data_IF_376732995979
#
_entry.id   IF_376732995979
#
_cell.length_a   1.000
_cell.length_b   1.000
_cell.length_c   1.000
_cell.angle_alpha   90.00
_cell.angle_beta   90.00
_cell.angle_gamma   90.00
#
_symmetry.space_group_name_H-M   'P 1'
#
loop_
_entity.id
_entity.type
_entity.pdbx_description
1 polymer ?
#
# COMPACT_ATOMS: atom_id res chain seq x y z
N UNK A 1 -15.09 -29.02 -21.98
CA UNK A 1 -15.66 -27.94 -21.80
C UNK A 1 -14.61 -26.64 -22.15
N UNK A 2 -13.79 -26.33 -20.86
CA UNK A 2 -12.91 -25.44 -20.86
C UNK A 2 -12.20 -25.40 -22.38
N UNK A 3 -11.22 -26.33 -22.52
CA UNK A 3 -10.37 -26.46 -23.47
C UNK A 3 -11.29 -26.30 -25.02
N UNK A 4 -12.79 -26.53 -25.08
CA UNK A 4 -13.40 -26.57 -25.82
C UNK A 4 -14.23 -25.08 -25.76
N UNK A 5 -14.37 -23.93 -24.72
CA UNK A 5 -14.72 -22.62 -24.95
C UNK A 5 -13.79 -21.84 -25.08
N UNK A 6 -12.49 -21.94 -24.91
CA UNK A 6 -10.94 -21.33 -25.24
C UNK A 6 -11.01 -21.92 -26.47
N UNK A 7 -10.70 -22.57 -27.30
CA UNK A 7 -10.83 -23.35 -28.79
C UNK A 7 -12.14 -22.18 -29.89
N UNK A 8 -13.08 -22.55 -29.20
CA UNK A 8 -14.25 -21.50 -29.34
C UNK A 8 -13.83 -19.72 -29.60
N UNK A 9 -13.51 -19.15 -28.57
CA UNK A 9 -13.64 -17.79 -28.32
C UNK A 9 -12.13 -17.51 -28.83
N UNK A 10 -10.82 -18.09 -29.05
CA UNK A 10 -10.03 -18.06 -29.54
C UNK A 10 -9.75 -17.44 -30.79
N UNK A 11 -10.93 -18.09 -31.40
CA UNK A 11 -11.09 -17.74 -33.22
C UNK A 11 -11.82 -16.53 -33.29
N UNK A 12 -11.80 -15.60 -33.01
CA UNK A 12 -12.33 -14.21 -32.50
C UNK A 12 -11.23 -12.87 -31.80
N UNK A 13 -10.50 -12.87 -32.45
CA UNK A 13 -9.26 -11.35 -32.20
C UNK A 13 -10.07 -10.59 -31.16
N UNK A 14 -11.46 -10.30 -31.31
CA UNK A 14 -12.13 -9.62 -29.86
C UNK A 14 -11.67 -9.56 -28.58
N UNK A 15 -11.90 -10.90 -28.96
CA UNK A 15 -11.71 -11.70 -27.54
C UNK A 15 -10.64 -11.92 -26.93
N UNK A 16 -9.46 -11.68 -28.10
CA UNK A 16 -7.66 -12.01 -27.22
C UNK A 16 -7.25 -10.34 -26.82
N UNK A 17 -6.32 -11.19 -26.45
CA UNK A 17 -5.32 -9.73 -26.04
C UNK A 17 -4.00 -10.52 -26.01
N UNK A 18 -2.80 -10.25 -26.66
CA UNK A 18 -1.98 -10.41 -27.45
C UNK A 18 -1.94 -12.26 -27.62
N UNK A 19 -2.39 -12.81 -28.17
CA UNK A 19 -3.39 -13.75 -28.00
C UNK A 19 -3.54 -14.88 -27.24
N UNK A 20 -3.77 -14.05 -26.17
CA UNK A 20 -4.65 -15.04 -25.21
C UNK A 20 -5.96 -14.60 -24.58
N UNK A 21 -6.81 -15.07 -24.12
CA UNK A 21 -8.40 -15.18 -23.54
C UNK A 21 -8.16 -13.78 -23.01
N UNK A 22 -8.89 -12.67 -23.23
CA UNK A 22 -9.31 -11.09 -22.62
C UNK A 22 -10.41 -12.17 -21.63
N UNK A 23 -10.22 -12.80 -20.47
CA UNK A 23 -11.22 -13.35 -19.92
C UNK A 23 -12.24 -11.68 -18.56
N UNK A 24 -11.59 -11.03 -18.64
CA UNK A 24 -12.42 -9.96 -17.99
C UNK A 24 -13.06 -8.81 -18.83
N UNK A 25 -12.69 -8.90 -20.26
CA UNK A 25 -13.40 -8.40 -21.48
C UNK A 25 -14.64 -9.23 -21.33
N UNK A 26 -14.59 -10.32 -21.55
CA UNK A 26 -15.38 -11.84 -21.67
C UNK A 26 -16.61 -11.24 -20.63
N UNK A 27 -15.88 -11.09 -19.43
CA UNK A 27 -16.91 -10.88 -17.89
C UNK A 27 -17.74 -9.85 -18.50
N UNK A 28 -17.28 -8.39 -18.79
CA UNK A 28 -17.91 -7.04 -19.12
C UNK A 28 -18.52 -7.54 -20.11
N UNK A 29 -18.51 -8.29 -21.18
CA UNK A 29 -19.41 -8.95 -22.13
C UNK A 29 -20.59 -9.34 -21.95
N UNK A 30 -20.21 -10.36 -21.06
CA UNK A 30 -21.27 -11.35 -20.47
C UNK A 30 -21.77 -10.79 -19.58
N UNK A 31 -21.96 -9.21 -18.38
CA UNK A 31 -22.78 -8.57 -17.78
C UNK A 31 -23.67 -7.83 -18.62
N UNK A 32 -22.38 -7.23 -19.37
CA UNK A 32 -23.93 -6.50 -20.94
C UNK A 32 -24.67 -6.86 -21.94
N UNK A 33 -24.61 -8.49 -21.48
CA UNK A 33 -25.31 -9.43 -22.16
C UNK A 33 -25.01 -8.98 -24.29
N UNK A 34 -24.05 -8.48 -24.37
CA UNK A 34 -23.26 -8.64 -25.11
C UNK A 34 -23.47 -9.49 -26.49
N UNK A 35 -24.81 -9.00 -27.83
CA UNK A 35 -24.99 -9.91 -28.70
C UNK A 35 -23.68 -10.67 -29.41
N UNK A 36 -22.69 -10.30 -29.49
CA UNK A 36 -21.65 -11.26 -30.19
C UNK A 36 -21.07 -12.26 -29.35
N UNK A 37 -20.75 -11.87 -28.12
CA UNK A 37 -20.29 -12.96 -27.27
C UNK A 37 -21.58 -13.69 -27.12
N UNK A 38 -22.49 -13.61 -26.91
CA UNK A 38 -23.72 -14.78 -26.81
C UNK A 38 -24.17 -15.52 -28.24
N UNK A 39 -24.11 -14.69 -29.21
CA UNK A 39 -24.01 -15.30 -30.55
C UNK A 39 -22.63 -16.50 -30.89
N UNK A 40 -21.49 -16.33 -30.36
CA UNK A 40 -20.38 -16.76 -30.35
C UNK A 40 -20.68 -18.47 -29.59
N UNK A 41 -21.61 -17.95 -28.43
CA UNK A 41 -21.29 -19.18 -27.24
C UNK A 41 -22.53 -19.97 -27.54
N UNK A 42 -23.48 -19.50 -28.22
CA UNK A 42 -24.25 -20.41 -29.23
C UNK A 42 -24.22 -21.33 -30.10
N UNK A 43 -23.14 -21.19 -30.89
CA UNK A 43 -22.71 -21.88 -32.25
C UNK A 43 -22.07 -23.51 -31.67
N UNK A 44 -21.58 -23.49 -30.33
CA UNK A 44 -21.29 -24.96 -30.09
C UNK A 44 -22.40 -25.89 -29.05
N UNK A 45 -23.07 -26.52 -29.55
CA UNK A 45 -24.38 -27.21 -28.66
C UNK A 45 -23.84 -27.10 -27.68
N UNK A 46 -22.73 -28.13 -26.99
CA UNK A 46 -22.03 -28.61 -25.53
C UNK A 46 -22.06 -26.92 -24.69
N UNK A 47 -21.69 -25.86 -25.42
CA UNK A 47 -21.52 -24.92 -25.09
C UNK A 47 -23.09 -24.21 -24.37
N UNK A 48 -23.35 -23.92 -25.64
CA UNK A 48 -25.01 -23.63 -25.53
C UNK A 48 -26.09 -24.35 -24.63
N UNK A 49 -25.90 -25.94 -24.08
CA UNK A 49 -26.49 -25.99 -23.37
C UNK A 49 -26.05 -26.18 -21.76
N UNK A 50 -25.34 -25.62 -21.79
CA UNK A 50 -24.24 -25.27 -20.44
C UNK A 50 -24.23 -24.11 -19.98
N UNK A 51 -24.21 -23.09 -20.72
CA UNK A 51 -24.73 -21.85 -20.34
C UNK A 51 -25.53 -21.12 -20.71
N UNK A 52 -26.80 -21.74 -21.61
CA UNK A 52 -27.90 -20.99 -21.50
C UNK A 52 -28.84 -22.27 -21.04
N UNK A 53 -30.14 -21.99 -20.74
CA UNK A 53 -31.60 -22.22 -20.31
C UNK A 53 -32.81 -22.15 -21.72
N UNK A 54 -33.52 -23.24 -21.81
CA UNK A 54 -34.56 -23.20 -22.87
C UNK A 54 -35.23 -23.09 -22.24
N UNK A 55 -36.42 -21.85 -21.85
CA UNK A 55 -37.60 -21.76 -21.70
C UNK A 55 -39.07 -22.55 -22.61
N UNK A 56 -39.97 -22.67 -22.08
CA UNK A 56 -41.33 -22.83 -22.83
C UNK A 56 -41.07 -21.66 -23.95
N UNK A 57 -41.83 -22.04 -25.11
CA UNK A 57 -41.58 -21.49 -26.74
C UNK A 57 -40.57 -21.39 -27.54
N UNK A 58 -39.10 -22.34 -27.25
CA UNK A 58 -37.74 -21.93 -27.39
C UNK A 58 -36.95 -20.58 -27.33
N UNK A 59 -37.33 -20.23 -26.20
CA UNK A 59 -36.30 -19.29 -25.30
C UNK A 59 -35.34 -19.15 -24.97
N UNK A 60 -34.48 -18.67 -25.38
CA UNK A 60 -32.99 -19.21 -24.49
C UNK A 60 -32.42 -17.81 -23.32
N UNK A 61 -32.25 -18.28 -22.39
CA UNK A 61 -32.31 -17.81 -21.43
C UNK A 61 -30.56 -17.71 -21.06
N UNK A 62 -29.84 -16.91 -20.83
CA UNK A 62 -28.11 -16.58 -20.85
C UNK A 62 -27.92 -16.86 -19.11
N UNK A 63 -27.26 -17.72 -19.24
CA UNK A 63 -26.95 -18.10 -17.60
C UNK A 63 -25.45 -17.56 -17.17
N UNK A 64 -25.73 -16.13 -17.33
CA UNK A 64 -24.78 -14.94 -16.74
C UNK A 64 -24.64 -15.44 -15.82
N UNK A 65 -24.42 -15.87 -14.24
CA UNK A 65 -24.06 -15.95 -13.55
C UNK A 65 -22.60 -17.58 -13.23
N UNK A 66 -23.29 -18.47 -13.88
CA UNK A 66 -22.77 -19.56 -14.19
C UNK A 66 -21.61 -19.48 -15.69
N UNK A 67 -21.54 -18.70 -16.56
CA UNK A 67 -20.86 -18.28 -17.35
C UNK A 67 -19.64 -17.57 -16.35
N UNK A 68 -19.92 -16.25 -15.99
CA UNK A 68 -19.02 -15.57 -14.75
C UNK A 68 -18.22 -16.71 -13.54
N UNK A 69 -19.02 -17.24 -13.26
CA UNK A 69 -18.48 -18.35 -12.08
C UNK A 69 -17.58 -19.38 -12.59
N UNK A 70 -17.57 -20.01 -14.26
CA UNK A 70 -16.57 -20.55 -14.92
C UNK A 70 -15.66 -20.25 -15.26
N UNK A 71 -15.74 -18.71 -15.82
CA UNK A 71 -14.76 -17.75 -16.05
C UNK A 71 -13.94 -17.45 -15.04
N UNK A 72 -14.33 -17.37 -13.70
CA UNK A 72 -14.03 -16.67 -12.27
C UNK A 72 -13.26 -18.37 -11.81
N UNK A 73 -13.37 -19.70 -12.03
CA UNK A 73 -12.96 -20.42 -11.58
C UNK A 73 -11.36 -20.31 -11.89
N UNK A 74 -10.51 -21.07 -10.33
CA UNK A 74 -9.04 -21.03 -9.86
C UNK A 74 -8.54 -21.13 -11.11
N UNK A 75 -9.12 -22.41 -12.13
CA UNK A 75 -7.81 -22.70 -13.16
C UNK A 75 -7.83 -21.42 -14.19
N UNK A 76 -8.35 -20.35 -14.27
CA UNK A 76 -8.89 -19.24 -15.51
C UNK A 76 -8.08 -17.93 -14.59
N UNK A 77 -7.88 -17.99 -12.93
CA UNK A 77 -7.46 -16.97 -11.96
C UNK A 77 -5.95 -17.81 -11.88
N UNK A 78 -4.70 -17.35 -12.64
CA UNK A 78 -3.38 -17.91 -11.77
C UNK A 78 -2.93 -16.28 -10.85
N UNK A 79 -3.71 -15.21 -10.95
CA UNK A 79 -3.27 -14.24 -10.55
C UNK A 79 -4.09 -13.51 -9.16
N UNK A 80 -3.72 -12.15 -8.84
CA UNK A 80 -4.07 -11.87 -7.46
C UNK A 80 -5.70 -11.18 -7.24
N UNK A 81 -6.25 -12.06 -6.24
CA UNK A 81 -7.34 -11.97 -5.79
C UNK A 81 -7.66 -10.52 -4.98
N UNK A 82 -8.11 -9.77 -4.90
CA UNK A 82 -8.61 -8.28 -3.87
C UNK A 82 -10.59 -8.59 -3.27
N UNK A 83 -10.73 -8.77 -2.46
CA UNK A 83 -11.88 -8.66 -1.73
C UNK A 83 -12.06 -7.58 -1.18
N UNK A 84 -13.08 -6.83 -0.81
CA UNK A 84 -13.17 -5.76 -0.35
C UNK A 84 -14.78 -5.38 -0.08
N UNK A 85 -15.11 -4.85 1.37
CA UNK A 85 -16.30 -4.49 1.57
C UNK A 85 -17.17 -3.16 1.23
N UNK A 86 -15.88 -2.27 1.45
CA UNK A 86 -16.09 -0.88 0.92
C UNK A 86 -15.72 -0.43 -0.33
N UNK A 87 -16.28 0.52 -0.58
CA UNK A 87 -15.96 1.72 -1.68
C UNK A 87 -15.19 2.43 -1.60
N UNK A 88 -14.43 2.96 -2.15
CA UNK A 88 -13.46 4.19 -1.69
C UNK A 88 -14.09 5.29 -2.49
N UNK A 89 -14.59 7.00 -1.93
CA UNK A 89 -14.90 7.92 -3.04
C UNK A 89 -15.03 8.83 -2.00
N UNK A 90 -15.22 10.08 -2.76
CA UNK A 90 -15.00 11.31 -1.95
C UNK A 90 -16.61 11.89 -1.51
N UNK A 91 -16.50 12.13 -0.33
CA UNK A 91 -18.09 12.31 0.71
C UNK A 91 -17.56 13.20 1.38
N UNK A 92 -18.97 13.94 2.13
CA UNK A 92 -18.77 14.46 3.01
C UNK A 92 -19.28 13.52 4.15
N UNK A 93 -19.19 14.17 5.31
CA UNK A 93 -19.33 13.02 6.66
C UNK A 93 -20.68 12.48 6.91
N UNK A 94 -21.52 12.98 6.22
CA UNK A 94 -23.15 12.73 6.51
C UNK A 94 -23.26 11.06 5.07
N UNK A 95 -21.94 10.97 4.14
CA UNK A 95 -21.86 10.54 3.07
C UNK A 95 -22.68 10.96 1.99
N UNK A 96 -22.66 11.84 1.78
CA UNK A 96 -23.11 12.49 0.28
C UNK A 96 -22.04 12.56 -0.29
N UNK A 97 -22.32 12.40 -1.41
CA UNK A 97 -21.36 13.26 -2.80
C UNK A 97 -20.23 14.20 -2.90
N UNK A 98 -19.08 14.62 -3.31
CA UNK A 98 -18.93 15.77 -3.28
C UNK A 98 -19.22 16.72 -4.32
N UNK A 99 -20.08 15.95 -5.03
CA UNK A 99 -21.18 16.88 -6.04
C UNK A 99 -22.52 18.01 -5.59
N UNK A 100 -22.97 17.21 -4.03
CA UNK A 100 -23.92 17.78 -3.33
C UNK A 100 -22.77 18.80 -2.19
N UNK A 101 -22.40 18.94 -1.75
CA UNK A 101 -21.58 19.25 -0.58
C UNK A 101 -20.42 20.15 -0.87
N UNK A 102 -19.56 21.13 -0.59
CA UNK A 102 -18.44 21.60 -1.31
C UNK A 102 -17.52 21.43 0.07
N UNK A 103 -17.25 20.07 0.72
CA UNK A 103 -16.98 19.57 1.73
C UNK A 103 -16.42 18.34 1.16
N UNK A 104 -15.12 18.39 1.23
CA UNK A 104 -14.30 16.97 0.98
C UNK A 104 -13.71 15.87 1.79
N UNK A 105 -14.12 14.87 2.35
CA UNK A 105 -13.77 13.78 3.40
C UNK A 105 -13.09 12.56 2.46
N UNK A 106 -12.67 11.92 2.72
CA UNK A 106 -12.64 10.66 2.15
C UNK A 106 -13.95 9.32 3.12
N UNK A 107 -14.51 9.09 2.07
CA UNK A 107 -15.76 8.47 2.26
C UNK A 107 -15.03 6.74 2.20
N UNK A 108 -15.43 5.79 3.60
CA UNK A 108 -14.85 4.67 2.85
C UNK A 108 -16.66 3.82 2.91
N UNK A 109 -17.98 3.78 2.66
CA UNK A 109 -19.25 3.62 2.39
C UNK A 109 -18.87 1.77 2.99
N UNK A 110 -19.74 1.61 3.66
CA UNK A 110 -19.73 0.02 3.61
C UNK A 110 -20.80 -0.45 2.41
N UNK A 111 -20.19 -0.92 1.10
CA UNK A 111 -20.81 -1.86 0.03
C UNK A 111 -19.72 -3.34 0.13
N UNK A 112 -20.44 -4.61 -0.51
CA UNK A 112 -19.81 -5.37 -0.88
C UNK A 112 -19.76 -5.24 -2.28
N UNK A 113 -18.51 -5.07 -2.85
CA UNK A 113 -18.15 -5.14 -4.57
C UNK A 113 -17.26 -5.59 -4.84
N UNK A 114 -16.80 -6.35 -6.51
CA UNK A 114 -15.41 -6.77 -6.55
C UNK A 114 -15.25 -5.93 -7.41
N UNK A 115 -14.07 -5.55 -7.23
CA UNK A 115 -13.48 -5.11 -8.26
C UNK A 115 -12.71 -5.71 -9.44
N UNK A 116 -13.18 -5.87 -10.83
CA UNK A 116 -12.19 -6.68 -12.03
C UNK A 116 -10.99 -5.11 -12.40
N UNK A 117 -9.83 -6.28 -11.79
CA UNK A 117 -8.52 -5.24 -12.25
C UNK A 117 -7.76 -6.33 -12.31
N UNK A 118 -6.62 -6.47 -13.25
CA UNK A 118 -5.86 -7.38 -13.02
C UNK A 118 -4.67 -6.65 -12.49
N UNK A 119 -3.00 -7.39 -12.60
CA UNK A 119 -1.97 -7.09 -11.80
C UNK A 119 -0.78 -7.26 -12.92
N UNK A 120 -1.67 -7.72 -13.97
CA UNK A 120 -0.37 -8.01 -15.33
C UNK A 120 -0.73 -6.06 -16.04
N UNK A 121 0.36 -6.44 -17.16
CA UNK A 121 0.57 -5.28 -17.80
C UNK A 121 -0.50 -5.14 -19.19
N UNK A 122 -0.61 -6.60 -19.34
CA UNK A 122 -2.18 -6.86 -19.98
C UNK A 122 -3.62 -6.44 -20.00
N UNK A 123 -3.58 -6.43 -18.62
CA UNK A 123 -4.48 -5.77 -17.90
C UNK A 123 -4.71 -4.62 -17.68
N UNK A 124 -3.44 -3.27 -18.01
CA UNK A 124 -3.09 -2.27 -17.27
C UNK A 124 -4.11 -1.31 -18.68
N UNK A 125 -4.60 -2.27 -19.74
CA UNK A 125 -5.34 -1.13 -20.76
C UNK A 125 -6.80 -0.97 -20.68
N UNK A 126 -7.37 -1.79 -19.44
CA UNK A 126 -8.43 -1.47 -19.31
C UNK A 126 -9.06 -0.83 -18.51
N UNK A 127 -10.38 -0.59 -18.74
CA UNK A 127 -11.68 0.06 -17.97
C UNK A 127 -11.63 -0.58 -16.79
N UNK A 128 -11.08 0.01 -15.35
CA UNK A 128 -11.97 -0.67 -13.98
C UNK A 128 -12.78 -0.33 -14.02
N UNK A 129 -13.35 -1.75 -13.56
CA UNK A 129 -15.37 -1.95 -13.12
C UNK A 129 -15.62 -2.42 -12.00
N UNK A 130 -16.21 -1.59 -11.27
CA UNK A 130 -16.52 -2.02 -9.78
C UNK A 130 -18.00 -2.01 -9.86
N UNK A 131 -18.18 -3.50 -9.66
CA UNK A 131 -19.67 -4.36 -9.40
C UNK A 131 -20.09 -4.45 -8.03
N UNK A 132 -21.37 -3.63 -8.00
CA UNK A 132 -22.24 -3.40 -6.99
C UNK A 132 -22.48 -5.34 -6.80
N UNK A 133 -22.51 -6.24 -6.42
CA UNK A 133 -22.49 -7.52 -6.17
C UNK A 133 -22.28 -7.91 -4.59
N UNK A 134 -23.93 -8.32 -4.00
CA UNK A 134 -23.67 -8.61 -2.47
C UNK A 134 -23.37 -10.09 -2.36
N UNK A 135 -22.03 -10.14 -2.11
CA UNK A 135 -21.23 -11.33 -2.38
C UNK A 135 -21.76 -11.73 -0.60
N UNK A 136 -21.62 -13.31 -0.76
CA UNK A 136 -22.20 -13.68 0.78
C UNK A 136 -21.03 -14.08 1.70
N UNK A 137 -20.87 -12.80 2.81
CA UNK A 137 -19.87 -13.04 3.86
C UNK A 137 -19.61 -14.30 3.97
N UNK A 138 -19.77 -15.76 4.00
CA UNK A 138 -19.13 -16.38 3.94
C UNK A 138 -18.02 -17.05 2.68
N UNK A 139 -18.53 -16.80 2.09
CA UNK A 139 -17.15 -16.41 0.19
C UNK A 139 -16.29 -15.66 0.37
N UNK A 140 -16.45 -14.68 0.80
CA UNK A 140 -15.08 -13.54 1.12
C UNK A 140 -14.53 -14.03 2.25
N UNK A 141 -14.63 -14.84 3.13
CA UNK A 141 -13.87 -15.10 4.56
C UNK A 141 -13.47 -16.33 4.26
N UNK A 142 -13.97 -17.70 3.41
CA UNK A 142 -13.47 -18.62 2.57
C UNK A 142 -12.49 -18.20 1.93
N UNK A 143 -11.97 -17.12 0.94
CA UNK A 143 -10.69 -16.68 0.34
C UNK A 143 -9.73 -16.21 1.31
N UNK A 144 -9.75 -15.64 2.51
CA UNK A 144 -9.25 -15.20 3.27
C UNK A 144 -8.95 -15.83 4.52
N UNK A 145 -9.38 -16.93 4.27
CA UNK A 145 -9.21 -18.57 5.69
C UNK A 145 -7.50 -18.89 5.73
N UNK A 146 -6.89 -19.47 6.38
CA UNK A 146 -5.79 -19.21 6.22
C UNK A 146 -5.42 -20.63 5.46
N UNK A 147 -4.56 -20.59 4.44
CA UNK A 147 -3.64 -21.24 3.35
C UNK A 147 -2.77 -22.30 3.75
N UNK A 148 -2.55 -23.55 3.63
CA UNK A 148 -1.73 -24.35 3.85
C UNK A 148 -0.50 -24.03 3.06
N UNK A 149 0.72 -23.56 3.41
CA UNK A 149 2.07 -23.34 2.84
C UNK A 149 2.82 -24.80 2.75
N UNK A 150 2.71 -25.02 1.35
CA UNK A 150 3.74 -26.28 0.88
C UNK A 150 5.28 -25.87 -0.12
N UNK A 151 6.00 -27.09 0.13
CA UNK A 151 7.19 -26.74 -0.90
C UNK A 151 8.44 -25.86 -0.06
N UNK A 152 8.49 -26.31 1.37
CA UNK A 152 9.03 -25.99 1.90
C UNK A 152 10.31 -26.25 2.07
N UNK A 153 11.65 -25.07 1.61
CA UNK A 153 13.13 -25.10 1.14
C UNK A 153 13.45 -24.83 1.87
N UNK A 154 15.07 -24.76 2.88
CA UNK A 154 15.79 -24.28 3.82
C UNK A 154 16.97 -24.34 2.80
N UNK A 155 17.67 -22.50 3.05
CA UNK A 155 18.69 -22.11 1.99
C UNK A 155 19.55 -22.18 3.24
N UNK A 156 20.65 -22.42 3.33
CA UNK A 156 22.09 -22.24 4.34
C UNK A 156 22.77 -22.42 3.19
N UNK A 157 24.42 -22.33 4.13
CA UNK A 157 25.55 -22.41 3.88
C UNK A 157 26.25 -23.46 3.06
N UNK A 158 24.97 -24.33 3.23
CA UNK A 158 25.61 -25.85 2.63
C UNK A 158 24.36 -26.42 1.52
N UNK A 159 23.81 -25.58 0.97
CA UNK A 159 22.76 -25.69 -0.04
C UNK A 159 21.60 -25.53 0.15
N UNK A 160 20.82 -26.18 -1.01
CA UNK A 160 19.15 -26.23 -0.48
C UNK A 160 18.52 -27.67 0.57
N UNK A 161 18.05 -27.03 1.29
CA UNK A 161 17.42 -28.68 1.73
C UNK A 161 15.91 -28.44 2.08
N UNK A 162 15.25 -29.63 1.67
CA UNK A 162 14.00 -30.03 1.86
C UNK A 162 13.33 -30.04 3.71
N UNK A 163 12.54 -29.35 3.84
CA UNK A 163 12.13 -29.73 5.52
C UNK A 163 10.98 -29.70 5.84
N UNK A 164 10.47 -30.27 6.72
CA UNK A 164 9.08 -30.03 7.24
C UNK A 164 8.65 -29.51 8.14
N UNK A 165 9.63 -28.80 8.93
CA UNK A 165 8.92 -27.93 9.98
C UNK A 165 10.18 -26.32 10.00
N UNK A 166 9.53 -25.15 10.61
CA UNK A 166 9.96 -24.33 10.58
C UNK A 166 10.44 -23.55 11.90
N UNK A 167 11.59 -23.76 12.42
CA UNK A 167 12.01 -22.71 13.24
C UNK A 167 11.40 -21.22 13.43
N UNK A 168 11.79 -21.13 15.01
CA UNK A 168 11.28 -20.06 15.45
C UNK A 168 12.33 -18.69 14.98
N UNK A 169 13.22 -19.03 14.53
CA UNK A 169 14.94 -18.03 14.07
C UNK A 169 14.84 -18.08 12.59
N UNK A 170 14.04 -19.20 11.85
CA UNK A 170 14.27 -18.75 10.45
C UNK A 170 13.50 -17.73 10.01
N UNK A 171 14.75 -17.05 8.64
CA UNK A 171 13.78 -15.92 7.46
C UNK A 171 13.24 -16.79 6.74
N UNK A 172 12.05 -15.94 6.61
CA UNK A 172 10.95 -16.45 6.00
C UNK A 172 11.12 -16.11 4.41
N UNK A 173 11.07 -16.56 3.52
CA UNK A 173 10.70 -16.37 2.23
C UNK A 173 9.38 -16.67 1.51
N UNK A 174 7.94 -15.89 1.78
CA UNK A 174 6.48 -16.78 0.93
C UNK A 174 6.21 -16.21 0.10
N UNK A 175 6.43 -17.02 -0.80
CA UNK A 175 6.08 -16.67 -2.27
C UNK A 175 4.11 -17.11 -2.92
N UNK A 176 3.51 -16.15 -3.55
CA UNK A 176 2.71 -16.11 -3.59
C UNK A 176 1.40 -14.73 -3.33
N UNK A 177 0.22 -14.79 -3.33
CA UNK A 177 -0.18 -13.65 -3.12
C UNK A 177 0.11 -13.14 -1.88
N UNK A 178 0.00 -12.00 -1.91
CA UNK A 178 0.29 -11.54 -0.73
C UNK A 178 -0.78 -11.40 0.38
N UNK A 179 -1.92 -10.82 0.32
CA UNK A 179 -3.04 -10.63 0.96
C UNK A 179 -3.25 -11.70 1.59
N UNK A 180 -3.73 -12.85 1.02
CA UNK A 180 -3.83 -14.49 1.27
C UNK A 180 -2.31 -15.40 2.46
N UNK A 181 -0.85 -14.72 2.04
CA UNK A 181 -0.52 -14.73 2.85
C UNK A 181 -0.26 -14.42 4.08
N UNK A 182 -0.48 -13.08 3.61
CA UNK A 182 -0.85 -12.12 5.66
C UNK A 182 -1.47 -12.82 6.23
N UNK A 183 -2.95 -13.07 5.52
CA UNK A 183 -3.99 -13.87 6.62
C UNK A 183 -3.41 -14.99 7.21
N UNK A 184 -2.54 -16.05 6.70
CA UNK A 184 -2.12 -17.06 6.65
C UNK A 184 -1.20 -17.21 7.91
N UNK A 185 -0.29 -15.83 8.38
CA UNK A 185 0.19 -15.31 9.16
C UNK A 185 -0.35 -15.12 10.48
N UNK A 186 -1.36 -14.62 10.33
CA UNK A 186 -2.40 -13.95 11.40
C UNK A 186 -1.96 -14.90 12.88
N UNK A 187 -2.34 -16.63 12.92
CA UNK A 187 -2.34 -17.39 13.84
C UNK A 187 -1.03 -17.62 14.76
N UNK A 188 0.14 -17.39 13.81
CA UNK A 188 1.53 -17.31 14.34
C UNK A 188 2.24 -15.90 14.51
N UNK A 189 1.67 -14.65 14.06
CA UNK A 189 2.56 -13.73 14.39
C UNK A 189 1.45 -12.34 15.08
N UNK A 190 0.04 -12.27 14.87
CA UNK A 190 -0.74 -11.35 15.19
C UNK A 190 0.10 -10.93 16.51
N UNK A 191 0.08 -9.21 16.13
CA UNK A 191 0.61 -9.24 17.95
C UNK A 191 2.18 -8.76 17.91
N UNK A 192 2.96 -9.22 17.49
CA UNK A 192 4.76 -9.49 17.26
C UNK A 192 5.23 -9.38 16.35
N UNK A 193 4.87 -8.45 15.28
CA UNK A 193 5.78 -8.20 14.31
C UNK A 193 6.37 -6.84 14.64
N UNK A 194 7.69 -6.46 14.60
CA UNK A 194 7.80 -5.67 15.53
C UNK A 194 8.08 -3.92 14.44
N UNK A 195 8.40 -4.43 13.15
CA UNK A 195 8.33 -3.73 11.86
C UNK A 195 8.00 -4.26 10.46
N UNK A 196 7.15 -3.69 10.22
CA UNK A 196 6.78 -3.57 8.43
C UNK A 196 6.79 -2.73 7.65
N UNK A 197 7.86 -3.16 6.77
CA UNK A 197 8.34 -2.24 5.56
C UNK A 197 7.86 -2.89 4.38
N UNK A 198 6.96 -1.96 3.71
CA UNK A 198 5.85 -2.22 2.55
C UNK A 198 6.99 -1.10 1.50
N UNK A 199 6.94 -1.68 0.22
CA UNK A 199 7.26 -1.10 -0.75
C UNK A 199 6.13 -1.49 -1.99
N UNK A 200 5.12 -0.95 -2.07
CA UNK A 200 4.16 -1.28 -2.74
C UNK A 200 4.00 -0.48 -4.47
N UNK A 201 3.52 -1.11 -5.62
CA UNK A 201 2.99 -0.47 -6.93
C UNK A 201 3.12 1.05 -7.06
N UNK A 202 3.99 2.31 -7.08
CA UNK A 202 3.74 3.49 -6.79
C UNK A 202 2.55 4.26 -7.91
N UNK A 203 1.99 3.53 -8.86
CA UNK A 203 1.09 4.05 -9.70
C UNK A 203 1.63 5.34 -10.36
N UNK A 204 2.69 4.83 -11.17
CA UNK A 204 3.48 6.61 -11.89
C UNK A 204 2.84 5.91 -13.59
N UNK A 205 2.61 4.41 -13.47
CA UNK A 205 2.24 4.44 -15.06
C UNK A 205 3.32 4.29 -15.58
N UNK A 206 4.59 4.37 -15.49
CA UNK A 206 5.75 4.24 -16.30
C UNK A 206 6.94 3.41 -16.26
N UNK A 207 6.87 2.44 -14.84
CA UNK A 207 7.34 1.30 -14.55
C UNK A 207 7.66 -0.17 -15.35
N UNK A 208 8.68 -0.26 -15.58
CA UNK A 208 9.67 -1.53 -16.66
C UNK A 208 8.91 -2.97 -15.98
N UNK A 209 8.55 -3.32 -15.06
CA UNK A 209 8.02 -3.81 -14.29
C UNK A 209 7.10 -4.81 -14.89
N UNK A 210 6.80 -6.23 -14.70
CA UNK A 210 5.95 -7.35 -15.09
C UNK A 210 4.43 -6.84 -14.79
N UNK A 211 4.18 -6.04 -13.85
CA UNK A 211 3.26 -6.18 -12.90
C UNK A 211 2.33 -4.77 -13.43
N UNK A 212 1.13 -4.44 -12.86
CA UNK A 212 -0.01 -3.39 -13.77
C UNK A 212 0.44 -2.12 -12.24
N UNK A 213 1.02 -1.13 -13.22
CA UNK A 213 0.89 0.54 -11.93
C UNK A 213 0.34 1.19 -13.01
N UNK A 214 -0.83 1.12 -13.40
CA UNK A 214 -2.02 2.08 -14.58
C UNK A 214 -3.31 1.51 -13.48
N UNK A 215 -3.17 2.10 -12.03
CA UNK A 215 -4.78 1.81 -11.43
C UNK A 215 -5.01 3.15 -10.74
N UNK A 216 -6.59 3.35 -11.20
CA UNK A 216 -7.19 4.59 -10.84
C UNK A 216 -7.14 4.06 -9.07
N UNK A 217 -6.66 5.81 -8.67
CA UNK A 217 -6.57 6.02 -7.38
C UNK A 217 -7.57 5.48 -6.37
N UNK A 218 -8.94 5.03 -6.80
CA UNK A 218 -9.44 4.21 -6.07
C UNK A 218 -9.43 2.47 -6.03
N UNK A 219 -9.01 1.91 -7.14
CA UNK A 219 -8.62 0.76 -7.01
C UNK A 219 -7.09 0.40 -6.05
N UNK A 220 -6.23 1.33 -6.67
CA UNK A 220 -5.04 1.26 -6.09
C UNK A 220 -5.56 1.81 -4.20
N UNK A 221 -5.98 2.45 -3.90
CA UNK A 221 -6.44 2.24 -2.57
C UNK A 221 -6.79 1.57 -2.29
N UNK A 222 -8.30 0.82 -2.67
CA UNK A 222 -8.87 -0.67 -2.50
C UNK A 222 -7.72 -1.57 -2.23
N UNK A 223 -6.63 -1.93 -3.33
CA UNK A 223 -5.88 -2.76 -3.50
C UNK A 223 -4.68 -3.11 -1.83
N UNK A 224 -4.34 -1.56 -1.65
CA UNK A 224 -3.52 -1.62 -0.28
C UNK A 224 -4.37 -1.09 1.08
N UNK A 225 -5.90 -1.18 0.88
CA UNK A 225 -6.50 -0.74 2.71
C UNK A 225 -6.40 -2.28 3.16
N UNK A 226 -6.90 -3.42 2.31
CA UNK A 226 -7.04 -4.83 2.63
C UNK A 226 -5.47 -5.23 3.45
N UNK A 227 -4.64 -4.79 2.96
CA UNK A 227 -3.06 -5.15 3.04
C UNK A 227 -2.59 -4.36 4.30
N UNK A 228 -2.99 -3.43 4.80
CA UNK A 228 -2.66 -2.08 5.67
C UNK A 228 -3.61 -2.91 6.51
N UNK A 229 -4.74 -3.41 6.73
CA UNK A 229 -5.58 -3.79 7.55
C UNK A 229 -5.11 -4.96 8.54
N UNK A 230 -4.34 -5.99 7.37
CA UNK A 230 -3.67 -6.85 7.92
C UNK A 230 -2.51 -6.97 8.46
N UNK A 231 -1.56 -5.74 7.91
CA UNK A 231 -0.22 -5.23 8.90
C UNK A 231 -0.60 -5.02 10.08
N UNK A 232 -1.53 -3.85 10.41
CA UNK A 232 -1.97 -3.44 11.60
C UNK A 232 -2.22 -4.17 12.40
N UNK A 233 -3.02 -5.74 12.09
CA UNK A 233 -3.59 -6.73 13.08
C UNK A 233 -1.68 -7.33 13.64
N UNK A 234 -1.03 -7.55 12.60
CA UNK A 234 0.16 -8.01 12.70
C UNK A 234 0.95 -7.14 13.83
N UNK A 235 1.14 -5.90 13.64
CA UNK A 235 1.99 -5.26 14.75
C UNK A 235 1.92 -5.47 16.11
N UNK A 236 3.57 -5.59 16.66
CA UNK A 236 3.31 -5.38 18.39
C UNK A 236 2.85 -4.19 18.80
N UNK A 237 2.51 -4.06 19.81
CA UNK A 237 2.20 -2.70 20.45
C UNK A 237 3.18 -1.22 20.43
N UNK A 238 4.61 -2.08 20.74
CA UNK A 238 5.59 -0.88 20.28
C UNK A 238 6.01 -1.22 18.51
N UNK A 239 5.18 -1.74 17.89
CA UNK A 239 5.84 -2.21 16.37
C UNK A 239 5.18 -0.85 15.31
N UNK A 240 5.92 -0.39 14.55
CA UNK A 240 6.10 0.45 13.66
C UNK A 240 5.85 0.13 11.94
N UNK A 241 4.99 0.59 11.16
CA UNK A 241 5.10 0.49 9.76
C UNK A 241 5.58 1.36 9.11
N UNK A 242 6.31 1.49 7.65
CA UNK A 242 7.42 2.19 7.02
C UNK A 242 6.71 1.57 5.35
N UNK A 243 6.42 2.65 4.76
CA UNK A 243 5.60 2.50 3.78
C UNK A 243 5.72 3.62 2.83
N UNK A 244 6.65 2.93 1.76
CA UNK A 244 7.97 4.00 0.47
C UNK A 244 6.60 4.07 -0.44
N UNK A 245 6.43 5.48 -1.18
CA UNK A 245 6.08 5.85 -2.03
C UNK A 245 6.68 6.94 -2.63
N UNK A 246 5.89 7.37 -4.00
CA UNK A 246 5.85 8.65 -4.31
C UNK A 246 4.84 9.52 -4.27
N UNK A 247 4.90 10.59 -5.12
CA UNK A 247 4.09 12.00 -4.95
C UNK A 247 2.71 11.47 -5.45
N UNK A 248 2.84 10.41 -6.60
CA UNK A 248 1.51 10.02 -7.21
C UNK A 248 0.73 9.89 -6.17
N UNK A 249 0.61 8.90 -5.35
CA UNK A 249 -0.51 8.16 -4.47
C UNK A 249 -0.04 8.53 -2.71
N UNK A 250 1.35 8.97 -2.30
CA UNK A 250 1.37 9.48 -1.02
C UNK A 250 0.33 10.36 0.09
N UNK A 251 -0.14 11.23 -0.87
CA UNK A 251 -1.13 11.75 0.01
C UNK A 251 -2.85 11.17 0.32
N UNK A 252 -2.70 10.46 -0.94
CA UNK A 252 -4.05 9.55 -0.86
C UNK A 252 -3.41 8.08 0.21
N UNK A 253 -2.44 7.92 -0.20
CA UNK A 253 -2.06 6.71 0.90
C UNK A 253 -1.67 7.41 2.52
N UNK A 254 -1.48 8.52 2.79
CA UNK A 254 -1.48 8.98 4.19
C UNK A 254 -2.98 9.09 4.97
N UNK A 255 -3.82 9.98 4.06
CA UNK A 255 -5.39 9.86 4.74
C UNK A 255 -5.97 8.36 4.91
N UNK A 256 -5.65 7.36 3.87
CA UNK A 256 -6.25 5.55 3.83
C UNK A 256 -5.39 5.41 5.28
N UNK A 257 -4.18 5.60 5.63
CA UNK A 257 -3.42 5.08 7.00
C UNK A 257 -3.92 5.85 8.05
N UNK A 258 -4.37 6.96 7.62
CA UNK A 258 -5.27 8.00 9.11
C UNK A 258 -6.50 7.17 9.47
N UNK A 259 -6.96 6.69 8.27
CA UNK A 259 -8.13 5.98 8.74
C UNK A 259 -8.11 4.71 9.33
N UNK A 260 -7.04 3.87 8.94
CA UNK A 260 -6.83 2.51 9.65
C UNK A 260 -6.30 2.62 10.64
N UNK A 261 -4.52 3.26 10.94
CA UNK A 261 -4.30 3.52 12.14
C UNK A 261 -4.28 4.38 13.16
N UNK A 262 -5.32 5.04 12.95
CA UNK A 262 -5.59 6.75 13.51
C UNK A 262 -4.53 7.73 13.54
N UNK A 263 -4.57 8.76 13.18
CA UNK A 263 -4.03 9.98 12.46
C UNK A 263 -2.75 10.44 13.93
N UNK A 264 -3.36 10.70 15.23
CA UNK A 264 -2.38 10.09 16.36
C UNK A 264 -1.31 9.22 16.20
N UNK A 265 -1.50 8.46 15.69
CA UNK A 265 -0.37 7.36 15.76
C UNK A 265 0.89 7.66 14.25
N UNK A 266 0.74 8.72 13.90
CA UNK A 266 1.51 9.23 12.68
C UNK A 266 2.39 9.92 13.68
N UNK A 267 4.15 8.93 12.79
CA UNK A 267 5.12 9.50 13.74
C UNK A 267 5.79 10.88 12.61
N UNK A 268 6.02 10.28 11.15
CA UNK A 268 6.93 11.04 10.86
C UNK A 268 6.74 11.01 8.95
N UNK A 269 7.07 12.06 8.31
CA UNK A 269 7.54 11.68 6.75
C UNK A 269 9.03 11.80 6.71
N UNK A 270 9.65 10.69 5.92
CA UNK A 270 11.17 10.22 5.85
C UNK A 270 11.48 10.56 4.52
N UNK A 271 11.82 11.78 4.35
CA UNK A 271 12.60 11.95 2.52
C UNK A 271 13.39 11.01 2.10
N UNK A 272 13.43 10.48 1.45
CA UNK A 272 14.23 9.45 0.62
C UNK A 272 14.61 10.21 -0.53
N UNK A 273 16.01 10.50 -0.66
CA UNK A 273 16.57 11.29 -1.59
C UNK A 273 17.11 10.41 -2.98
N UNK A 274 16.51 10.43 -3.70
CA UNK A 274 16.80 9.18 -5.26
C UNK A 274 17.67 9.81 -5.92
N UNK A 275 17.07 10.98 -6.07
CA UNK A 275 18.48 11.92 -7.39
C UNK A 275 19.28 12.92 -6.91
N UNK A 276 20.31 13.23 -7.25
CA UNK A 276 21.39 14.44 -6.70
C UNK A 276 20.95 15.38 -8.10
N UNK A 277 20.92 15.20 -9.42
CA UNK A 277 20.91 16.06 -10.54
C UNK A 277 19.16 16.37 -10.58
N UNK A 278 19.16 17.66 -11.13
CA UNK A 278 17.85 17.93 -11.12
C UNK A 278 17.43 17.43 -12.95
N UNK A 279 16.43 17.15 -13.52
CA UNK A 279 16.68 16.62 -14.79
C UNK A 279 15.94 18.23 -15.57
N UNK A 280 17.21 18.47 -16.12
CA UNK A 280 17.29 19.36 -17.50
C UNK A 280 15.85 19.56 -18.55
N UNK A 281 15.11 18.42 -18.74
CA UNK A 281 14.43 18.39 -19.36
C UNK A 281 13.04 19.02 -19.59
N UNK A 282 13.19 18.88 -17.66
CA UNK A 282 11.47 18.95 -17.08
C UNK A 282 10.94 20.38 -17.08
N UNK A 283 10.01 20.86 -17.42
CA UNK A 283 9.63 22.18 -17.56
C UNK A 283 9.61 22.87 -16.58
N UNK A 284 9.12 22.03 -15.51
CA UNK A 284 8.91 22.43 -13.88
C UNK A 284 9.63 21.99 -12.94
N UNK A 285 9.71 21.57 -11.91
CA UNK A 285 9.79 21.05 -10.86
C UNK A 285 10.35 19.25 -11.16
N UNK A 286 11.53 19.42 -10.73
CA UNK A 286 12.48 17.87 -10.21
C UNK A 286 11.95 16.91 -9.90
N UNK A 287 11.97 16.08 -9.61
CA UNK A 287 11.07 14.80 -8.79
C UNK A 287 12.57 14.04 -8.05
N UNK A 288 13.35 14.77 -6.92
CA UNK A 288 14.34 14.07 -6.31
C UNK A 288 14.47 13.45 -4.71
N UNK A 289 12.84 13.12 -5.12
CA UNK A 289 12.50 12.06 -4.06
C UNK A 289 11.77 11.50 -3.27
N UNK A 290 11.41 10.31 -2.97
CA UNK A 290 10.27 9.50 -2.36
C UNK A 290 9.98 9.71 -0.69
N UNK A 291 8.52 9.60 -0.43
CA UNK A 291 8.37 10.29 0.64
C UNK A 291 8.04 8.20 1.37
N UNK A 292 8.66 8.43 2.68
CA UNK A 292 8.33 6.88 3.42
C UNK A 292 7.36 7.59 4.48
N UNK A 293 6.30 7.19 4.70
CA UNK A 293 5.26 7.28 5.75
C UNK A 293 5.27 6.34 6.68
N UNK A 294 5.42 6.74 8.04
CA UNK A 294 5.49 5.78 9.50
C UNK A 294 4.43 6.30 10.05
N UNK A 295 4.43 5.44 11.03
CA UNK A 295 3.31 4.76 11.97
C UNK A 295 3.59 4.13 12.62
N UNK A 296 3.22 4.38 14.42
CA UNK A 296 3.22 3.78 15.32
C UNK A 296 2.09 3.08 15.83
N UNK A 297 1.86 1.62 15.95
CA UNK A 297 1.04 0.92 16.34
C UNK A 297 0.45 1.40 17.71
N UNK A 298 0.75 2.18 18.03
CA UNK A 298 0.80 3.30 19.46
C UNK A 298 1.99 4.05 19.84
N UNK A 299 1.69 4.97 19.64
CA UNK A 299 2.34 6.52 19.90
C UNK A 299 3.09 6.91 21.20
N UNK A 300 2.34 6.14 22.18
CA UNK A 300 2.67 6.13 23.25
C UNK A 300 3.61 5.13 23.62
N UNK A 301 3.53 4.14 23.29
CA UNK A 301 4.51 2.68 23.76
C UNK A 301 5.44 2.86 22.71
N UNK A 302 6.23 3.64 21.48
CA UNK A 302 6.81 3.79 21.34
C UNK A 302 8.36 4.18 21.58
N UNK A 303 8.92 3.53 21.62
CA UNK A 303 10.82 3.65 22.29
C UNK A 303 11.30 4.72 21.18
N UNK A 304 12.47 5.14 21.57
CA UNK A 304 13.23 6.05 20.99
C UNK A 304 13.92 5.20 20.18
N UNK A 305 14.27 5.92 19.09
CA UNK A 305 15.04 5.70 18.08
C UNK A 305 16.49 5.32 18.18
N UNK A 306 17.21 4.90 18.51
CA UNK A 306 18.48 4.48 18.65
C UNK A 306 19.10 5.48 17.72
N UNK A 307 20.05 6.07 18.43
CA UNK A 307 20.97 7.09 18.09
C UNK A 307 21.99 6.57 16.93
N UNK A 308 22.68 7.66 15.74
CA UNK A 308 23.44 7.04 15.34
C UNK A 308 24.59 7.52 15.52
N UNK A 309 25.71 6.83 15.52
CA UNK A 309 27.30 7.08 16.34
C UNK A 309 28.07 8.38 15.58
N UNK A 310 28.00 9.50 16.60
CA UNK A 310 29.06 10.34 16.09
C UNK A 310 29.74 10.21 15.11
N UNK A 311 29.96 10.85 13.68
CA UNK A 311 31.38 11.08 12.99
C UNK A 311 32.40 11.29 13.33
N UNK A 312 33.63 11.30 13.17
CA UNK A 312 34.93 11.86 13.71
C UNK A 312 35.13 13.02 13.55
N UNK A 313 34.78 13.39 12.39
CA UNK A 313 34.20 14.82 11.84
C UNK A 313 33.20 15.74 13.35
N UNK A 314 32.44 15.15 13.58
CA UNK A 314 31.41 16.03 14.88
C UNK A 314 32.25 15.99 16.35
N UNK A 315 33.02 14.66 16.31
CA UNK A 315 33.70 14.56 17.67
C UNK A 315 34.66 15.58 17.52
N UNK A 316 35.42 15.86 16.41
CA UNK A 316 37.02 16.95 16.33
C UNK A 316 36.27 18.52 16.68
N UNK A 317 35.38 18.79 16.49
CA UNK A 317 34.71 19.89 17.01
C UNK A 317 34.89 20.27 17.97
N UNK A 318 35.05 19.09 19.40
CA UNK A 318 34.49 19.41 20.61
C UNK A 318 36.38 19.19 21.45
N UNK A 319 36.38 20.10 21.57
CA UNK A 319 37.77 20.61 22.30
C UNK A 319 37.88 21.10 23.99
N UNK A 320 39.09 21.41 24.33
CA UNK A 320 38.94 22.02 25.66
C UNK A 320 40.40 22.71 25.37
N UNK A 321 40.37 24.40 24.82
CA UNK A 321 41.27 25.15 25.11
C UNK A 321 41.72 25.41 26.04
N UNK A 322 40.85 25.42 27.15
CA UNK A 322 40.83 26.03 28.81
C UNK A 322 41.49 24.73 29.90
N UNK A 323 41.35 24.50 29.55
CA UNK A 323 41.50 22.54 30.30
C UNK A 323 40.80 22.92 31.40
N UNK A 324 39.51 22.55 30.72
CA UNK A 324 38.13 22.95 31.82
C UNK A 324 37.66 21.23 32.48
N UNK A 325 37.88 21.25 33.66
CA UNK A 325 38.01 19.63 34.15
C UNK A 325 36.53 19.10 33.89
N UNK A 326 35.40 19.40 33.30
CA UNK A 326 34.79 18.69 32.94
C UNK A 326 34.66 18.29 31.57
N UNK A 327 36.23 18.05 30.82
CA UNK A 327 36.21 17.60 29.60
C UNK A 327 36.32 18.46 28.68
N UNK A 328 35.81 17.88 27.07
CA UNK A 328 35.90 18.73 25.95
C UNK A 328 34.85 19.37 25.63
N UNK A 329 34.54 20.43 25.09
CA UNK A 329 33.29 21.17 24.94
C UNK A 329 33.00 21.85 23.44
N UNK A 330 32.17 21.95 23.06
CA UNK A 330 31.80 22.71 21.58
C UNK A 330 31.01 23.94 21.96
N UNK A 331 31.96 25.21 21.98
CA UNK A 331 30.97 26.32 21.58
C UNK A 331 29.48 26.33 21.02
N UNK A 332 28.81 26.94 21.60
CA UNK A 332 27.22 26.71 20.95
C UNK A 332 26.34 28.61 20.74
N UNK A 333 25.59 28.67 20.21
CA UNK A 333 25.02 30.05 20.76
C UNK A 333 24.47 30.05 22.02
N UNK A 334 25.02 30.90 22.38
CA UNK A 334 23.85 31.00 23.97
C UNK A 334 22.79 32.04 23.82
N UNK A 335 22.63 32.69 22.81
CA UNK A 335 21.01 33.52 22.88
C UNK A 335 20.18 32.57 21.73
N UNK A 336 19.12 33.14 21.89
CA UNK A 336 17.90 32.42 21.15
C UNK A 336 16.64 33.34 20.89
N UNK A 337 15.99 33.65 20.07
CA UNK A 337 14.92 34.28 19.73
C UNK A 337 13.67 33.16 19.68
N UNK A 338 12.54 33.95 19.35
CA UNK A 338 11.98 35.23 20.21
C UNK A 338 12.38 35.46 21.01
N UNK A 339 12.60 37.20 22.04
CA UNK A 339 13.02 37.42 22.89
C UNK A 339 11.92 37.18 24.07
N UNK A 340 12.47 36.54 25.29
CA UNK A 340 11.70 36.51 26.68
C UNK A 340 12.21 37.48 27.59
N UNK A 341 11.47 38.32 27.99
CA UNK A 341 12.09 39.19 28.67
C UNK A 341 12.92 39.01 30.21
N UNK A 342 12.26 37.43 30.74
CA UNK A 342 12.57 36.99 32.10
C UNK A 342 14.03 36.65 32.15
N UNK A 343 15.06 36.32 30.58
CA UNK A 343 16.18 35.87 30.02
C UNK A 343 16.99 37.01 29.43
N UNK A 344 16.79 38.33 29.77
CA UNK A 344 17.36 39.54 29.07
C UNK A 344 18.15 40.11 30.61
N UNK A 345 19.45 39.60 30.43
CA UNK A 345 20.13 39.83 31.66
C UNK A 345 21.48 40.35 31.30
N UNK A 346 22.43 41.51 32.10
CA UNK A 346 23.76 41.33 31.52
C UNK A 346 24.78 40.25 32.03
N UNK A 347 25.68 39.80 31.54
CA UNK A 347 26.49 38.75 31.92
C UNK A 347 27.74 39.60 31.56
N UNK A 348 28.48 39.02 32.81
CA UNK A 348 30.17 39.61 33.07
C UNK A 348 30.83 38.51 32.29
N UNK A 349 31.61 38.44 31.40
CA UNK A 349 32.60 37.22 30.94
C UNK A 349 33.60 37.39 32.14
N UNK A 350 34.24 36.75 32.13
CA UNK A 350 35.59 36.15 32.64
C UNK A 350 36.51 37.52 32.42
N UNK A 351 36.72 37.87 31.50
CA UNK A 351 37.18 38.85 31.12
C UNK A 351 36.89 40.32 31.64
N UNK A 352 35.95 40.11 32.44
CA UNK A 352 35.23 41.87 32.61
C UNK A 352 34.70 42.54 31.81
N UNK A 353 33.91 41.98 30.76
CA UNK A 353 32.99 42.67 29.51
C UNK A 353 31.62 42.19 29.96
N UNK A 354 30.91 42.80 30.42
CA UNK A 354 29.32 43.13 30.00
C UNK A 354 29.02 42.62 28.90
N UNK A 355 28.17 41.92 28.61
CA UNK A 355 27.63 41.52 27.57
C UNK A 355 25.93 41.09 27.57
N UNK A 356 25.36 41.75 26.75
CA UNK A 356 23.68 41.84 26.57
C UNK A 356 23.18 40.91 25.47
N UNK A 357 22.29 40.13 24.94
CA UNK A 357 21.93 39.54 24.25
C UNK A 357 21.44 40.46 23.35
N UNK A 358 21.89 39.94 21.64
CA UNK A 358 21.27 40.37 20.50
C UNK A 358 20.09 41.23 20.83
N UNK A 359 19.67 42.28 19.95
CA UNK A 359 18.56 42.84 19.47
C UNK A 359 17.01 41.81 19.07
N UNK A 360 15.93 41.60 19.74
CA UNK A 360 15.37 40.50 19.28
C UNK A 360 15.93 39.10 19.93
N UNK A 361 16.44 39.03 20.58
CA UNK A 361 16.62 38.00 21.01
C UNK A 361 16.75 37.70 22.94
N UNK A 362 17.39 36.49 23.42
CA UNK A 362 17.75 36.61 24.93
C UNK A 362 18.34 35.56 25.25
N UNK A 363 18.98 35.50 26.22
CA UNK A 363 19.65 33.89 26.88
C UNK A 363 18.79 32.73 26.57
N UNK A 364 19.63 31.57 26.56
CA UNK A 364 18.73 30.48 26.56
C UNK A 364 18.77 30.31 28.12
N UNK A 365 18.97 30.54 28.65
CA UNK A 365 18.68 30.10 30.18
C UNK A 365 17.91 31.11 31.20
N UNK A 366 17.86 31.03 32.03
CA UNK A 366 16.92 32.31 33.02
C UNK A 366 18.53 32.55 34.16
N UNK A 367 18.47 33.80 34.82
CA UNK A 367 19.92 34.17 35.04
C UNK A 367 20.33 33.58 36.62
N UNK A 368 19.00 32.67 37.15
CA UNK A 368 19.14 31.49 38.25
C UNK A 368 19.50 30.32 38.23
#
# INVERSE_FOLDING_TARGET
>A
MKKELENLLSQHEEFLVEGVLNKNKLSELARKYDTKLLNVLMREEKIKNYFFSELEEGILVFKKDVFLQFLNNKEFLPDSFTAYKTKIGLGNKDGSLLSENHEVVLNFPYKDCILEGGQTKENAKRDEVFFNETLAPSEINRLLDDKVLTNFKRFDKDGEHEVEELNNTDNLIIKGNNLIALHSLKKRFVGRIKMIYIDPPYNTGKDSFNYNDHFNHSSWLTFIKNRLEIAWELLADDGTIWMSIDDSESHYLKVLADDIFGRENFLNEVIWQRAYAPVNLKKTFSRSHDAILVYAKNNSTQKELNKVPRKESMIANYKNPDNDPRGVYKADNFSVGPAVKKNIYEITTPSGRKVLPPDGYSWRFSEE
#
